data_IF_103915696808
#
_entry.id   IF_103915696808
#
_cell.length_a   1.000
_cell.length_b   1.000
_cell.length_c   1.000
_cell.angle_alpha   90.00
_cell.angle_beta   90.00
_cell.angle_gamma   90.00
#
_symmetry.space_group_name_H-M   'P 1'
#
loop_
_entity.id
_entity.type
_entity.pdbx_description
1 polymer ?
#
# COMPACT_ATOMS: atom_id res chain seq x y z
N UNK A 1 1.59 26.22 25.28
CA UNK A 1 1.86 25.44 26.79
C UNK A 1 1.41 25.91 27.88
N UNK A 2 0.72 27.25 28.07
CA UNK A 2 -0.43 27.64 29.36
C UNK A 2 -1.61 26.72 29.53
N UNK A 3 -2.39 26.12 28.09
CA UNK A 3 -3.20 25.61 28.43
C UNK A 3 -3.11 24.42 28.62
N UNK A 4 -2.27 23.42 28.80
CA UNK A 4 -1.96 22.32 29.59
C UNK A 4 -1.24 22.46 30.55
N UNK A 5 -0.91 23.47 31.12
CA UNK A 5 -0.32 23.48 32.68
C UNK A 5 -2.03 24.24 32.91
N UNK A 6 -2.83 24.68 32.62
CA UNK A 6 -4.26 25.01 33.16
C UNK A 6 -4.78 23.96 33.04
N UNK A 7 -4.99 23.06 32.24
CA UNK A 7 -5.71 21.38 32.56
C UNK A 7 -5.32 20.64 33.53
N UNK A 8 -3.60 20.40 33.66
CA UNK A 8 -3.05 19.32 34.71
C UNK A 8 -3.31 20.40 36.12
N UNK A 9 -3.39 21.88 36.35
CA UNK A 9 -3.45 22.13 37.25
C UNK A 9 -4.98 21.71 38.10
N UNK A 10 -5.94 21.89 37.40
CA UNK A 10 -7.59 21.44 37.26
C UNK A 10 -7.79 19.88 37.12
N UNK A 11 -7.13 19.53 37.23
CA UNK A 11 -7.03 17.68 37.10
C UNK A 11 -6.41 17.62 38.65
N UNK A 12 -5.11 18.57 38.69
CA UNK A 12 -4.88 18.08 40.25
C UNK A 12 -5.51 18.41 41.22
N UNK A 13 -6.98 19.28 41.33
CA UNK A 13 -7.76 19.63 41.93
C UNK A 13 -8.50 18.92 42.16
N UNK A 14 -9.04 18.72 41.59
CA UNK A 14 -10.49 17.64 41.32
C UNK A 14 -9.99 15.73 42.01
N UNK A 15 -8.36 16.19 41.74
CA UNK A 15 -7.96 14.67 42.17
C UNK A 15 -7.40 14.97 44.00
N UNK A 16 -7.18 15.80 44.42
CA UNK A 16 -7.18 16.11 45.62
C UNK A 16 -8.99 16.20 46.46
N UNK A 17 -9.73 16.34 45.89
CA UNK A 17 -10.82 16.07 46.49
C UNK A 17 -11.53 14.59 46.90
N UNK A 18 -11.68 14.80 47.99
CA UNK A 18 -11.61 13.32 48.62
C UNK A 18 -13.04 12.61 48.55
N UNK A 19 -13.95 13.68 47.61
CA UNK A 19 -15.61 12.93 47.31
C UNK A 19 -14.86 12.58 45.78
N UNK A 20 -14.37 13.37 45.13
CA UNK A 20 -14.22 13.34 43.63
C UNK A 20 -12.90 12.60 43.17
N UNK A 21 -12.11 12.28 44.17
CA UNK A 21 -11.18 11.20 43.64
C UNK A 21 -12.01 9.58 44.07
N UNK A 22 -12.57 9.56 44.95
CA UNK A 22 -13.90 8.45 45.23
C UNK A 22 -14.30 7.96 44.09
N UNK A 23 -14.96 8.80 43.57
CA UNK A 23 -16.44 9.09 42.61
C UNK A 23 -15.31 8.55 40.82
N UNK A 24 -14.02 9.16 40.95
CA UNK A 24 -13.20 9.08 39.76
C UNK A 24 -12.99 7.10 39.87
N UNK A 25 -12.41 7.22 41.10
CA UNK A 25 -12.09 5.91 41.38
C UNK A 25 -12.98 4.94 41.16
N UNK A 26 -13.91 4.71 42.13
CA UNK A 26 -15.12 3.71 41.32
C UNK A 26 -15.46 3.86 39.94
N UNK A 27 -14.87 4.71 39.10
CA UNK A 27 -15.78 4.76 37.74
C UNK A 27 -14.73 4.41 37.18
N UNK A 28 -12.78 4.39 37.56
CA UNK A 28 -12.18 3.85 36.79
C UNK A 28 -12.54 2.44 36.93
N UNK A 29 -12.75 1.65 37.99
CA UNK A 29 -12.78 0.51 38.62
C UNK A 29 -14.13 -0.48 37.88
N UNK A 30 -14.75 0.41 37.73
CA UNK A 30 -16.34 -0.03 37.11
C UNK A 30 -15.83 -0.60 35.73
N UNK A 31 -15.34 1.29 35.11
CA UNK A 31 -14.39 0.92 33.32
C UNK A 31 -13.60 -0.53 32.85
N UNK A 32 -12.52 -0.45 34.22
CA UNK A 32 -12.13 -1.50 33.72
C UNK A 32 -12.25 -3.25 34.30
N UNK A 33 -13.54 -2.90 34.97
CA UNK A 33 -14.50 -4.39 35.19
C UNK A 33 -15.39 -4.71 34.12
N UNK A 34 -16.10 -3.71 33.27
CA UNK A 34 -16.58 -3.88 31.98
C UNK A 34 -15.90 -4.12 30.77
N UNK A 35 -14.41 -3.23 30.88
CA UNK A 35 -14.22 -3.89 29.77
C UNK A 35 -13.40 -5.03 30.03
N UNK A 36 -12.68 -5.64 30.95
CA UNK A 36 -12.70 -7.03 31.55
C UNK A 36 -13.44 -8.24 31.20
N UNK A 37 -14.96 -7.75 31.43
CA UNK A 37 -15.71 -8.74 31.41
C UNK A 37 -16.27 -9.20 29.92
N UNK A 38 -16.34 -7.92 28.88
CA UNK A 38 -15.97 -7.53 27.50
C UNK A 38 -15.16 -9.42 27.26
N UNK A 39 -13.73 -9.10 27.55
CA UNK A 39 -12.97 -9.64 27.08
C UNK A 39 -12.90 -10.93 27.48
N UNK A 40 -13.25 -11.44 28.86
CA UNK A 40 -12.96 -12.48 29.65
C UNK A 40 -14.37 -13.89 30.01
N UNK A 41 -14.15 -14.84 29.25
CA UNK A 41 -15.27 -15.82 30.18
C UNK A 41 -15.17 -16.03 31.32
N UNK A 42 -14.71 -15.13 32.07
CA UNK A 42 -14.56 -15.47 33.77
C UNK A 42 -15.70 -14.61 33.92
N UNK A 43 -15.89 -15.03 35.41
CA UNK A 43 -17.59 -14.62 35.98
C UNK A 43 -17.36 -13.32 37.22
N UNK A 44 -18.16 -12.51 37.13
CA UNK A 44 -17.99 -11.41 37.89
C UNK A 44 -17.09 -11.60 39.36
N UNK A 45 -17.48 -13.09 39.98
CA UNK A 45 -16.76 -13.37 41.40
C UNK A 45 -15.56 -13.31 41.26
N UNK A 46 -15.14 -13.80 40.72
CA UNK A 46 -13.86 -14.47 40.29
C UNK A 46 -13.05 -13.26 39.92
N UNK A 47 -13.08 -12.44 38.98
CA UNK A 47 -12.66 -10.88 39.16
C UNK A 47 -12.38 -10.41 40.43
N UNK A 48 -13.43 -9.97 41.20
CA UNK A 48 -13.54 -9.66 42.18
C UNK A 48 -12.59 -10.07 43.26
N UNK A 49 -12.80 -11.70 43.76
CA UNK A 49 -11.34 -12.14 44.59
C UNK A 49 -10.11 -11.78 43.93
N UNK A 50 -10.03 -12.04 42.30
CA UNK A 50 -8.17 -11.64 42.06
C UNK A 50 -8.14 -10.42 42.29
N UNK A 51 -8.95 -9.13 41.63
CA UNK A 51 -8.61 -8.13 42.23
C UNK A 51 -8.22 -7.68 43.67
N UNK A 52 -9.06 -7.93 44.38
CA UNK A 52 -8.58 -8.10 45.90
C UNK A 52 -7.53 -8.62 46.36
N UNK A 53 -7.25 -9.76 46.20
CA UNK A 53 -6.26 -10.26 46.40
C UNK A 53 -4.83 -10.05 45.93
N UNK A 54 -5.26 -9.70 44.48
CA UNK A 54 -4.22 -8.32 43.85
C UNK A 54 -3.54 -7.14 44.55
N UNK A 55 -4.65 -6.66 45.12
CA UNK A 55 -4.55 -5.54 45.91
C UNK A 55 -3.61 -5.97 47.79
N UNK A 56 -4.59 -6.90 47.83
CA UNK A 56 -3.48 -7.42 49.36
C UNK A 56 -1.88 -7.34 49.22
N UNK A 57 -1.46 -7.92 47.81
CA UNK A 57 -0.34 -8.06 47.91
C UNK A 57 0.40 -6.27 48.16
N UNK A 58 1.65 -5.89 48.32
CA UNK A 58 2.65 -5.24 48.85
C UNK A 58 3.24 -4.83 47.86
N UNK A 59 2.74 -4.73 46.25
CA UNK A 59 2.89 -4.29 45.36
C UNK A 59 1.96 -3.04 44.54
N UNK A 60 2.81 -1.80 45.62
CA UNK A 60 1.87 -0.44 44.99
C UNK A 60 1.03 -0.94 43.85
N UNK A 61 -0.14 -0.55 43.87
CA UNK A 61 -1.35 -0.80 42.50
C UNK A 61 -1.04 0.39 41.84
N UNK A 62 -0.30 0.94 41.64
CA UNK A 62 -0.12 1.80 40.44
C UNK A 62 1.18 1.02 39.53
N UNK A 63 1.83 0.09 39.65
CA UNK A 63 2.36 -1.14 38.95
C UNK A 63 1.76 -2.02 37.92
N UNK A 64 0.63 -2.32 38.65
CA UNK A 64 -0.63 -3.03 37.60
C UNK A 64 -1.45 -2.46 36.80
N UNK A 65 -1.73 -0.61 37.46
CA UNK A 65 -2.55 0.21 36.80
C UNK A 65 -1.07 0.92 35.43
N UNK A 66 -0.13 0.84 35.68
CA UNK A 66 1.03 1.35 34.94
C UNK A 66 0.86 0.13 33.72
N UNK A 67 0.91 -0.89 34.06
CA UNK A 67 1.47 -2.09 33.24
C UNK A 67 -0.21 -2.30 32.14
N UNK A 68 -1.28 -1.94 32.56
CA UNK A 68 -2.50 -1.79 32.13
C UNK A 68 -2.78 -0.13 31.10
N UNK A 69 -2.42 0.59 31.55
CA UNK A 69 -2.12 1.88 30.79
C UNK A 69 -0.81 1.54 29.72
N UNK A 70 -0.12 1.32 29.80
CA UNK A 70 1.16 1.17 28.80
C UNK A 70 0.64 0.22 27.85
N UNK A 71 -0.47 -1.03 27.74
CA UNK A 71 -0.94 -2.06 26.95
C UNK A 71 -1.62 -1.08 26.08
N UNK A 72 -2.89 -0.23 26.84
CA UNK A 72 -3.47 0.71 25.88
C UNK A 72 -2.88 1.46 25.10
N UNK A 73 -2.01 2.44 25.62
CA UNK A 73 -0.46 3.48 24.80
C UNK A 73 -0.51 2.36 23.81
N UNK A 74 0.27 1.76 23.87
CA UNK A 74 0.93 0.44 23.00
C UNK A 74 -0.33 0.16 21.93
N UNK A 75 -1.76 0.19 21.87
CA UNK A 75 -2.58 -0.30 21.07
C UNK A 75 -2.94 0.66 20.51
N UNK A 76 -3.17 2.15 21.10
CA UNK A 76 -3.53 3.09 20.39
C UNK A 76 -2.44 3.69 19.74
N UNK A 77 -1.01 3.61 19.95
CA UNK A 77 0.03 4.08 18.97
C UNK A 77 -0.11 3.07 17.69
N UNK A 78 -0.19 1.79 17.57
CA UNK A 78 -0.33 0.97 16.78
C UNK A 78 -1.56 1.01 15.88
N UNK A 79 -2.44 1.36 16.19
CA UNK A 79 -4.00 2.04 15.30
C UNK A 79 -3.77 3.08 15.03
N UNK A 80 -3.08 4.28 15.49
CA UNK A 80 -2.98 5.67 15.12
C UNK A 80 -1.67 5.51 14.05
N UNK A 81 -0.77 4.54 14.15
CA UNK A 81 -0.24 4.08 12.97
C UNK A 81 -0.56 3.49 11.74
N UNK A 82 -1.71 2.60 11.95
CA UNK A 82 -2.32 2.26 10.37
C UNK A 82 -2.45 3.75 9.31
N UNK A 83 -2.05 4.25 8.59
CA UNK A 83 -2.10 4.47 7.64
C UNK A 83 -3.27 4.05 6.91
N UNK A 84 -4.66 5.20 6.79
CA UNK A 84 -5.61 5.00 6.03
C UNK A 84 -4.86 4.79 4.43
N UNK A 85 -4.82 2.97 3.88
CA UNK A 85 -4.54 2.86 2.66
C UNK A 85 -5.85 3.84 1.85
N UNK A 86 -4.89 4.79 0.49
CA UNK A 86 -5.97 5.21 0.12
C UNK A 86 -6.77 4.04 -0.68
N UNK A 87 -8.17 4.93 -1.05
CA UNK A 87 -9.37 3.65 -1.42
C UNK A 87 -8.96 3.10 -2.80
N UNK A 88 -7.92 4.02 -3.48
CA UNK A 88 -7.22 3.62 -5.38
C UNK A 88 -5.84 2.26 -4.92
N UNK A 89 -5.91 2.24 -4.08
CA UNK A 89 -5.06 0.58 -3.88
C UNK A 89 -5.56 -0.41 -3.93
N UNK A 90 -7.11 -0.56 -3.01
CA UNK A 90 -8.18 -1.43 -3.46
C UNK A 90 -8.45 -1.51 -4.06
N UNK A 91 -8.99 -0.31 -5.66
CA UNK A 91 -9.81 -0.92 -6.98
C UNK A 91 -9.64 -2.17 -7.59
N UNK A 92 -10.57 -2.53 -8.32
CA UNK A 92 -10.40 -3.60 -9.16
C UNK A 92 -9.66 -3.48 -10.29
N UNK A 93 -8.98 -3.79 -10.94
CA UNK A 93 -7.88 -4.04 -12.30
C UNK A 93 -7.90 -5.68 -13.12
N UNK A 94 -9.75 -5.65 -13.58
CA UNK A 94 -9.99 -7.23 -13.90
C UNK A 94 -9.94 -8.21 -12.87
N UNK A 95 -8.92 -8.92 -12.60
CA UNK A 95 -8.98 -10.58 -12.04
C UNK A 95 -7.73 -9.62 -10.62
N UNK A 96 -7.33 -8.59 -10.63
CA UNK A 96 -6.26 -8.10 -9.47
C UNK A 96 -6.74 -6.78 -9.31
N UNK A 97 -6.27 -6.10 -7.64
CA UNK A 97 -6.56 -4.83 -7.20
C UNK A 97 -5.04 -4.16 -7.90
N UNK A 98 -5.22 -3.09 -7.83
CA UNK A 98 -4.40 -2.11 -8.35
C UNK A 98 -2.77 -1.98 -7.77
N UNK A 99 -3.53 -2.19 -6.14
CA UNK A 99 -2.15 -2.44 -5.71
C UNK A 99 -1.09 -3.74 -5.86
N UNK A 100 -1.90 -4.67 -5.95
CA UNK A 100 -1.18 -6.17 -6.44
C UNK A 100 -0.73 -6.44 -8.06
N UNK A 101 -1.14 -5.35 -8.56
CA UNK A 101 -1.03 -5.63 -10.04
C UNK A 101 0.18 -4.42 -10.18
N UNK A 102 0.33 -3.70 -9.68
CA UNK A 102 1.32 -2.33 -9.19
C UNK A 102 2.65 -3.25 -8.84
N UNK A 103 2.84 -3.94 -7.87
CA UNK A 103 3.73 -4.69 -6.91
C UNK A 103 4.48 -6.01 -8.08
N UNK A 104 3.29 -6.95 -8.96
CA UNK A 104 3.59 -7.77 -9.72
C UNK A 104 4.83 -6.93 -10.69
N UNK A 105 4.19 -6.08 -11.35
CA UNK A 105 5.10 -5.02 -12.15
C UNK A 105 6.37 -4.39 -12.11
N UNK A 106 6.28 -3.76 -10.74
CA UNK A 106 7.38 -3.00 -10.03
C UNK A 106 8.62 -4.07 -9.80
N UNK A 107 8.41 -5.19 -9.29
CA UNK A 107 8.85 -5.92 -8.76
C UNK A 107 9.80 -7.11 -10.23
N UNK A 108 8.78 -7.02 -11.34
CA UNK A 108 9.73 -7.86 -12.16
C UNK A 108 10.25 -7.35 -13.13
N UNK A 109 11.78 -7.26 -13.52
CA UNK A 109 12.62 -6.78 -14.39
C UNK A 109 12.52 -7.79 -15.44
N UNK A 110 12.20 -7.70 -16.90
CA UNK A 110 12.29 -7.93 -17.84
C UNK A 110 13.35 -8.77 -18.69
N UNK A 111 15.09 -8.74 -17.86
CA UNK A 111 16.12 -8.23 -19.59
C UNK A 111 15.85 -9.87 -20.57
N UNK A 112 15.09 -10.17 -21.30
CA UNK A 112 15.28 -10.94 -21.99
C UNK A 112 15.79 -10.04 -23.39
N UNK A 113 17.04 -10.96 -24.02
CA UNK A 113 17.42 -10.17 -25.30
C UNK A 113 17.29 -10.80 -25.93
N UNK A 114 16.36 -10.20 -27.56
CA UNK A 114 15.85 -10.89 -28.66
C UNK A 114 16.99 -10.72 -29.80
N UNK A 115 16.89 -11.69 -30.52
CA UNK A 115 18.45 -12.15 -32.21
C UNK A 115 18.39 -10.33 -32.43
N UNK A 116 17.39 -9.75 -32.69
CA UNK A 116 17.66 -7.91 -33.23
C UNK A 116 18.82 -7.56 -32.74
N UNK A 117 17.89 -7.67 -31.18
CA UNK A 117 19.17 -6.65 -30.21
C UNK A 117 20.75 -7.39 -30.11
N UNK A 118 20.54 -8.61 -30.14
CA UNK A 118 22.03 -9.44 -30.43
C UNK A 118 22.71 -8.65 -31.44
N UNK A 119 22.22 -8.90 -32.49
CA UNK A 119 22.79 -8.70 -33.86
C UNK A 119 23.30 -6.99 -33.90
N UNK A 120 22.56 -5.87 -33.31
CA UNK A 120 22.64 -4.72 -32.94
C UNK A 120 23.70 -4.00 -31.87
N UNK A 121 24.22 -5.39 -31.47
CA UNK A 121 24.72 -5.09 -30.23
C UNK A 121 24.16 -4.64 -28.85
N UNK A 122 22.89 -4.52 -28.70
CA UNK A 122 22.06 -3.94 -27.54
C UNK A 122 22.01 -4.79 -26.38
N UNK A 123 21.96 -4.55 -25.57
CA UNK A 123 21.83 -5.21 -24.26
C UNK A 123 19.82 -4.66 -23.94
N UNK A 124 19.12 -5.52 -23.41
CA UNK A 124 17.99 -5.62 -23.12
C UNK A 124 17.45 -4.24 -21.87
N UNK A 125 16.62 -4.35 -22.00
CA UNK A 125 16.03 -3.63 -21.11
C UNK A 125 16.12 -3.75 -19.77
N UNK A 126 16.68 -2.60 -18.28
CA UNK A 126 16.91 -3.47 -17.17
C UNK A 126 15.73 -2.77 -16.00
N UNK A 127 14.61 -2.14 -16.89
CA UNK A 127 13.82 -1.63 -16.19
C UNK A 127 12.61 -2.88 -15.46
N UNK A 128 12.32 -2.53 -14.90
CA UNK A 128 10.77 -3.20 -14.56
C UNK A 128 9.58 -3.03 -14.95
N UNK A 129 8.79 -3.85 -15.57
CA UNK A 129 7.27 -4.04 -16.37
C UNK A 129 6.97 -2.66 -15.89
N UNK A 130 6.47 -2.49 -14.73
CA UNK A 130 5.72 -0.96 -14.37
C UNK A 130 6.20 -0.07 -15.08
N UNK A 131 7.35 0.60 -15.12
CA UNK A 131 8.36 1.56 -15.60
C UNK A 131 8.76 1.66 -17.09
N UNK A 132 8.77 0.36 -17.96
CA UNK A 132 8.19 -0.49 -19.22
C UNK A 132 6.92 -0.04 -19.66
N UNK A 133 6.29 -0.25 -18.87
CA UNK A 133 4.88 -0.24 -19.05
C UNK A 133 4.24 1.44 -19.48
N UNK A 134 4.57 1.91 -18.37
CA UNK A 134 4.56 3.64 -18.20
C UNK A 134 4.97 4.47 -19.30
N UNK A 135 6.61 4.14 -19.89
CA UNK A 135 7.26 4.57 -21.13
C UNK A 135 6.69 4.39 -22.09
N UNK A 136 6.47 3.22 -22.49
CA UNK A 136 5.63 2.90 -23.94
C UNK A 136 4.23 2.74 -23.97
N UNK A 137 3.63 3.26 -23.11
CA UNK A 137 2.02 3.33 -23.25
C UNK A 137 1.74 4.46 -24.32
N UNK A 138 2.17 5.14 -24.84
CA UNK A 138 1.99 6.17 -26.06
C UNK A 138 2.23 5.37 -27.16
N UNK A 139 2.95 4.32 -27.42
CA UNK A 139 3.21 3.90 -28.66
C UNK A 139 2.05 2.65 -28.38
N UNK A 140 1.67 1.98 -27.38
CA UNK A 140 0.66 1.20 -27.20
C UNK A 140 -0.46 1.00 -28.05
N UNK A 141 -1.15 2.87 -27.07
CA UNK A 141 -2.33 3.67 -27.37
C UNK A 141 -2.55 3.66 -28.90
N UNK A 142 -1.29 3.60 -29.58
CA UNK A 142 -1.64 3.73 -31.33
C UNK A 142 -1.55 2.26 -32.03
N UNK A 143 -1.07 1.69 -31.04
CA UNK A 143 -0.98 0.30 -31.46
C UNK A 143 -0.08 0.06 -32.36
N UNK A 144 0.96 -0.68 -31.85
CA UNK A 144 2.15 -1.83 -32.47
C UNK A 144 1.79 -2.83 -33.26
N UNK A 145 3.07 -2.77 -34.15
CA UNK A 145 2.47 -3.19 -35.34
C UNK A 145 3.98 -3.86 -35.47
N UNK A 146 4.20 -5.15 -36.57
CA UNK A 146 5.67 -5.95 -36.40
C UNK A 146 6.58 -4.90 -37.15
N UNK A 147 5.78 -3.76 -38.43
CA UNK A 147 6.68 -3.05 -39.41
C UNK A 147 6.82 -1.48 -38.62
N UNK A 148 6.43 -1.58 -37.34
CA UNK A 148 7.27 -0.38 -36.65
C UNK A 148 8.60 -0.69 -36.21
N UNK A 149 9.43 0.68 -37.10
CA UNK A 149 10.95 0.63 -37.03
C UNK A 149 11.02 1.40 -35.69
N UNK A 150 10.57 0.09 -34.54
CA UNK A 150 11.54 0.38 -33.09
C UNK A 150 12.52 0.07 -33.27
N UNK A 151 13.31 1.26 -32.87
CA UNK A 151 15.38 0.85 -32.41
C UNK A 151 15.26 -0.12 -31.26
N UNK A 152 14.62 -0.78 -30.58
CA UNK A 152 14.64 -1.64 -29.61
C UNK A 152 14.63 -3.13 -30.37
N UNK A 153 15.63 -3.60 -31.32
CA UNK A 153 15.61 -4.54 -31.99
C UNK A 153 14.71 -5.40 -31.60
N UNK A 154 13.40 -5.66 -32.15
CA UNK A 154 12.46 -6.02 -31.70
C UNK A 154 11.61 -6.56 -30.39
N UNK A 155 12.17 -5.58 -29.41
CA UNK A 155 11.92 -6.48 -28.12
C UNK A 155 10.35 -5.70 -27.56
N UNK A 156 9.75 -4.62 -27.71
CA UNK A 156 8.59 -3.98 -27.67
C UNK A 156 7.54 -4.85 -28.33
N UNK A 157 7.62 -5.16 -29.65
CA UNK A 157 6.38 -6.20 -30.14
C UNK A 157 7.09 -7.80 -30.00
N UNK A 158 8.42 -8.33 -29.73
CA UNK A 158 8.33 -9.77 -29.32
C UNK A 158 8.51 -10.23 -27.91
N UNK A 159 8.77 -9.04 -26.74
CA UNK A 159 8.82 -9.49 -25.91
C UNK A 159 7.85 -9.13 -24.76
N UNK A 160 8.30 -7.55 -25.09
CA UNK A 160 7.19 -6.78 -24.03
C UNK A 160 5.75 -6.96 -24.11
N UNK A 161 5.24 -6.91 -25.26
CA UNK A 161 3.78 -6.19 -25.79
C UNK A 161 3.02 -8.42 -25.25
N UNK A 162 3.26 -9.18 -25.72
CA UNK A 162 3.00 -10.25 -24.86
C UNK A 162 2.98 -10.88 -24.01
N UNK A 163 3.90 -10.17 -23.05
CA UNK A 163 3.92 -10.22 -21.64
C UNK A 163 3.11 -9.71 -20.79
N UNK A 164 3.00 -8.56 -21.63
CA UNK A 164 1.89 -7.24 -20.84
C UNK A 164 0.20 -7.61 -21.11
N UNK A 165 -0.18 -8.58 -22.60
CA UNK A 165 -1.15 -9.71 -22.73
C UNK A 165 -1.36 -10.36 -21.80
N UNK A 166 -0.07 -11.09 -21.43
CA UNK A 166 -0.74 -11.82 -19.97
C UNK A 166 -1.01 -11.35 -18.24
N UNK A 167 -1.36 -10.17 -18.80
CA UNK A 167 -1.49 -9.23 -17.48
C UNK A 167 -2.93 -9.07 -17.74
N UNK A 168 -3.18 -8.89 -18.77
CA UNK A 168 -4.49 -8.07 -19.51
C UNK A 168 -4.31 -6.56 -20.04
N UNK A 169 -3.40 -6.07 -19.75
CA UNK A 169 -2.94 -4.25 -19.94
C UNK A 169 -3.05 -4.15 -21.53
N UNK A 170 -2.64 -5.08 -22.58
CA UNK A 170 -2.38 -4.79 -24.23
C UNK A 170 -3.37 -5.86 -24.43
N UNK A 171 -4.46 -5.61 -25.65
CA UNK A 171 -4.93 -6.36 -26.19
C UNK A 171 -4.16 -7.10 -27.67
N UNK A 172 -4.05 -8.18 -27.86
CA UNK A 172 -3.42 -8.88 -29.35
C UNK A 172 -5.33 -8.78 -30.13
N UNK A 173 -5.05 -7.71 -31.61
CA UNK A 173 -5.69 -7.78 -32.49
C UNK A 173 -5.39 -8.19 -33.43
N UNK A 174 -5.71 -9.29 -34.18
CA UNK A 174 -5.09 -9.71 -35.64
C UNK A 174 -6.00 -8.60 -36.63
N UNK A 175 -4.89 -8.37 -37.42
CA UNK A 175 -5.21 -7.63 -39.02
C UNK A 175 -4.48 -8.29 -39.97
N UNK A 176 -5.15 -7.72 -40.83
CA UNK A 176 -4.72 -8.24 -42.48
C UNK A 176 -3.79 -7.31 -42.79
N UNK A 177 -2.49 -7.37 -42.98
CA UNK A 177 -1.79 -6.35 -43.42
C UNK A 177 -1.70 -6.57 -44.88
N UNK A 178 -2.39 -5.49 -45.67
CA UNK A 178 -2.37 -5.16 -46.78
C UNK A 178 -0.77 -5.03 -47.81
N UNK A 179 -0.16 -4.87 -47.34
CA UNK A 179 1.47 -5.33 -48.24
C UNK A 179 1.67 -6.47 -48.19
N UNK A 180 1.30 -7.79 -47.38
CA UNK A 180 1.97 -9.02 -47.52
C UNK A 180 0.95 -9.81 -47.67
N UNK A 181 -0.17 -9.58 -47.76
CA UNK A 181 -0.97 -10.51 -47.67
C UNK A 181 -1.23 -11.25 -46.44
N UNK A 182 -0.68 -11.37 -45.64
CA UNK A 182 -0.50 -12.10 -44.32
C UNK A 182 -1.74 -11.44 -43.17
N UNK A 183 -1.65 -12.20 -42.09
CA UNK A 183 -2.41 -12.22 -40.85
C UNK A 183 -0.96 -11.53 -39.89
N UNK A 184 -0.96 -9.96 -39.82
CA UNK A 184 -0.56 -9.27 -38.41
C UNK A 184 -0.67 -9.66 -37.30
N UNK A 185 0.10 -9.02 -36.18
CA UNK A 185 -0.48 -9.13 -34.93
C UNK A 185 0.05 -7.87 -34.65
N UNK A 186 -1.56 -6.80 -34.13
CA UNK A 186 -1.32 -5.71 -33.19
C UNK A 186 -1.61 -5.58 -32.29
N UNK A 187 -0.80 -4.79 -31.21
CA UNK A 187 -0.90 -4.51 -30.02
C UNK A 187 -1.52 -3.57 -30.01
N UNK A 188 -2.04 -3.22 -29.03
CA UNK A 188 -3.01 -2.02 -28.44
C UNK A 188 -3.15 -2.19 -27.29
N UNK A 189 -3.15 -0.87 -26.16
CA UNK A 189 -3.49 -1.02 -24.73
C UNK A 189 -5.18 -1.27 -24.75
N UNK A 190 -5.06 -2.11 -23.47
CA UNK A 190 -6.85 -2.71 -23.69
C UNK A 190 -7.08 -1.41 -22.79
N UNK A 191 -8.62 -1.71 -22.94
CA UNK A 191 -9.63 -0.77 -21.74
C UNK A 191 -8.89 -1.19 -20.30
N UNK A 192 -8.62 -2.31 -19.40
CA UNK A 192 -7.78 -2.67 -18.65
C UNK A 192 -6.48 -1.88 -18.32
N UNK A 193 -5.88 -2.15 -19.36
CA UNK A 193 -4.77 -1.07 -19.19
C UNK A 193 -4.72 0.35 -19.50
N UNK A 194 -5.23 1.16 -19.97
CA UNK A 194 -5.97 2.28 -19.91
C UNK A 194 -6.96 2.63 -18.24
N UNK A 195 -7.45 1.74 -17.49
CA UNK A 195 -7.73 2.24 -16.25
C UNK A 195 -6.46 1.62 -15.39
N UNK A 196 -5.66 0.83 -15.57
CA UNK A 196 -4.37 0.24 -14.56
C UNK A 196 -3.87 2.14 -14.69
N UNK A 197 -3.54 2.53 -15.97
CA UNK A 197 -2.63 3.81 -16.06
C UNK A 197 -3.21 5.17 -15.59
N UNK A 198 -4.77 5.04 -15.93
CA UNK A 198 -5.51 6.17 -14.73
C UNK A 198 -4.82 6.68 -13.86
N UNK A 199 -5.29 4.95 -13.02
CA UNK A 199 -4.67 4.61 -11.12
C UNK A 199 -3.89 5.07 -11.26
N UNK A 200 -2.68 4.78 -11.68
CA UNK A 200 -1.31 4.91 -11.88
C UNK A 200 -0.72 6.05 -11.76
N UNK A 201 -1.46 7.01 -12.89
CA UNK A 201 -0.95 8.54 -12.74
C UNK A 201 -1.96 9.42 -11.47
N UNK A 202 -2.78 8.79 -10.91
CA UNK A 202 -3.46 9.29 -9.73
C UNK A 202 -2.93 8.88 -8.56
N UNK A 203 -2.31 7.99 -8.29
CA UNK A 203 -1.36 7.17 -7.64
C UNK A 203 -0.07 8.05 -7.29
N UNK A 204 1.03 9.08 -8.39
CA UNK A 204 2.00 9.43 -8.51
C UNK A 204 1.61 10.57 -8.25
N UNK A 205 0.73 11.18 -8.45
CA UNK A 205 -0.26 12.58 -7.87
C UNK A 205 -0.51 12.81 -6.35
N UNK A 206 -0.57 11.33 -5.68
CA UNK A 206 -0.90 11.58 -4.21
C UNK A 206 0.16 11.21 -3.31
N UNK A 207 1.25 10.83 -4.10
CA UNK A 207 2.51 10.62 -3.10
C UNK A 207 3.62 10.96 -3.70
N UNK A 208 4.32 12.18 -3.63
CA UNK A 208 5.20 13.28 -3.83
C UNK A 208 6.72 12.90 -4.20
N UNK A 209 6.84 11.86 -2.68
CA UNK A 209 8.35 11.24 -2.84
C UNK A 209 8.29 9.83 -3.97
N UNK A 210 7.47 9.43 -4.41
CA UNK A 210 7.30 8.30 -5.69
C UNK A 210 7.90 8.87 -6.80
N UNK A 211 6.55 10.42 -7.41
CA UNK A 211 7.31 11.14 -8.17
C UNK A 211 8.61 11.39 -8.34
N UNK A 212 9.21 11.49 -7.40
CA UNK A 212 10.68 12.26 -7.46
C UNK A 212 11.64 10.46 -7.56
N UNK A 213 11.41 9.54 -7.15
CA UNK A 213 11.95 8.19 -7.47
C UNK A 213 11.87 7.86 -9.51
N UNK A 214 10.70 8.56 -9.70
CA UNK A 214 10.35 8.05 -11.07
C UNK A 214 11.17 8.90 -11.82
N UNK A 215 10.92 9.80 -11.52
CA UNK A 215 11.86 11.53 -12.14
C UNK A 215 13.34 11.54 -12.15
N UNK A 216 13.98 10.86 -10.94
CA UNK A 216 15.52 10.31 -11.25
C UNK A 216 15.74 9.72 -11.56
N UNK A 217 15.20 8.17 -11.99
CA UNK A 217 15.46 7.06 -12.93
C UNK A 217 15.82 7.65 -14.54
N UNK A 218 14.59 8.58 -14.69
CA UNK A 218 14.75 8.88 -15.92
C UNK A 218 15.76 10.21 -15.88
N UNK A 219 15.89 10.93 -15.73
CA UNK A 219 17.17 12.17 -15.65
C UNK A 219 18.44 11.12 -15.56
N UNK A 220 19.02 10.47 -14.94
CA UNK A 220 19.84 9.45 -15.10
C UNK A 220 20.64 8.84 -16.43
N UNK A 221 19.19 8.49 -17.09
CA UNK A 221 19.23 8.33 -18.65
C UNK A 221 19.75 9.02 -19.80
N UNK A 222 19.77 10.35 -19.40
CA UNK A 222 19.75 11.77 -20.34
C UNK A 222 20.86 12.27 -20.03
N UNK A 223 21.96 11.74 -19.49
CA UNK A 223 22.97 12.44 -19.11
C UNK A 223 24.56 11.52 -19.83
#
# INVERSE_FOLDING_TARGET
MELFRKIWNWILSIWKDPVWSKVISAGIILLISTVWLKYSNLTFKEIYNGLIEGLAFKAPIFVFLSLIAAYFLLKLFQKSFKRKSDPIWNEQVGNYKFSELYHILANQNFPVETRGMSWLGRKPPEDDLLSMFYTYITLFNRGLSLDDELNGGGYLYGVLAPKLVSYGLIDKIEAKNLRIDVMDIKYQTSELGHKFYALLEKSIHLNPEDEKKIKHKQGAKRS
#
